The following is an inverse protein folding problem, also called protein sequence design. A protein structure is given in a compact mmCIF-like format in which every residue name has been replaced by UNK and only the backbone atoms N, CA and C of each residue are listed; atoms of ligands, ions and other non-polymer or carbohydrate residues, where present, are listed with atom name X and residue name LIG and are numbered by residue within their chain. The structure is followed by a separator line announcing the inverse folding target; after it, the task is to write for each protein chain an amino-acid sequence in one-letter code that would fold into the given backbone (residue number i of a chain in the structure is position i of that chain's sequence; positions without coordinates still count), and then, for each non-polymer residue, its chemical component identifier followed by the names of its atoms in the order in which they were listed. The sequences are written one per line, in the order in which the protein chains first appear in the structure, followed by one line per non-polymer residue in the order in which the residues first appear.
data_IF_927347111423
#
_entry.id   IF_927347111423
#
_cell.length_a   1.000
_cell.length_b   1.000
_cell.length_c   1.000
_cell.angle_alpha   90.00
_cell.angle_beta   90.00
_cell.angle_gamma   90.00
#
_symmetry.space_group_name_H-M   'P 1'
#
loop_
_entity.id
_entity.type
_entity.pdbx_description
1 polymer ?
#
# COMPACT_ATOMS: atom_id res chain seq x y z
N UNK A 1 -7.74 9.49 -20.47
CA UNK A 1 -7.69 9.70 -18.34
C UNK A 1 -6.70 8.32 -18.26
N UNK A 2 -5.85 8.36 -18.61
CA UNK A 2 -5.07 7.22 -17.96
C UNK A 2 -4.56 7.42 -16.44
N UNK A 3 -5.05 6.35 -15.70
CA UNK A 3 -5.16 6.27 -13.97
C UNK A 3 -3.67 5.91 -13.68
N UNK A 4 -3.84 6.67 -12.61
CA UNK A 4 -2.15 6.55 -12.06
C UNK A 4 -1.70 4.66 -11.34
N UNK A 5 -1.62 4.02 -12.59
CA UNK A 5 -1.45 2.33 -12.20
C UNK A 5 0.22 2.44 -11.85
N UNK A 6 0.54 2.13 -10.72
CA UNK A 6 2.08 1.73 -10.50
C UNK A 6 2.27 0.65 -10.86
N UNK A 7 3.51 1.20 -11.79
CA UNK A 7 4.02 -0.11 -13.33
C UNK A 7 4.32 -1.03 -12.88
N UNK A 8 5.14 -0.82 -11.05
CA UNK A 8 5.93 -1.37 -10.17
C UNK A 8 5.02 -2.48 -9.72
N UNK A 9 4.13 -2.58 -9.56
CA UNK A 9 2.84 -3.43 -8.61
C UNK A 9 1.86 -3.57 -9.64
N UNK A 10 1.80 -2.68 -10.52
CA UNK A 10 -0.09 -2.92 -11.35
C UNK A 10 -0.75 -2.62 -10.62
N UNK A 11 -0.91 -1.87 -9.39
CA UNK A 11 -1.90 -1.06 -8.16
C UNK A 11 -2.46 -0.13 -8.83
N UNK A 12 -3.92 -0.10 -9.70
CA UNK A 12 -4.94 1.24 -9.81
C UNK A 12 -5.61 1.92 -8.47
N UNK A 13 -5.38 2.84 -8.47
CA UNK A 13 -6.38 3.70 -7.30
C UNK A 13 -7.94 3.92 -7.65
N UNK A 14 -8.65 3.07 -7.08
CA UNK A 14 -9.99 3.09 -7.21
C UNK A 14 -10.68 4.32 -6.89
N UNK A 15 -9.85 5.79 -6.93
CA UNK A 15 -10.78 6.90 -6.37
C UNK A 15 -11.05 7.09 -5.24
N UNK A 16 -12.12 7.71 -5.15
CA UNK A 16 -12.72 8.28 -3.83
C UNK A 16 -12.89 7.35 -2.59
N UNK A 17 -12.50 5.58 -3.22
CA UNK A 17 -13.48 4.95 -2.46
C UNK A 17 -12.32 3.79 -2.07
N UNK A 18 -11.78 3.39 -1.60
CA UNK A 18 -10.41 2.45 -1.48
C UNK A 18 -10.91 1.51 -1.22
N UNK A 19 -11.83 0.53 -2.37
CA UNK A 19 -12.44 -0.62 -1.61
C UNK A 19 -11.55 -1.53 -1.33
N UNK A 20 -10.45 -1.54 -1.86
CA UNK A 20 -9.22 -2.62 -2.12
C UNK A 20 -8.03 -2.79 -1.02
N UNK A 21 -8.39 -1.75 -0.04
CA UNK A 21 -6.92 -1.51 0.49
C UNK A 21 -5.56 -0.76 0.43
N UNK A 22 -5.55 -0.39 -0.88
CA UNK A 22 -4.04 -0.08 -1.13
C UNK A 22 -3.18 -0.94 -1.67
N UNK A 23 -2.13 -1.06 -2.28
CA UNK A 23 -0.92 -1.66 -2.47
C UNK A 23 -0.64 -2.24 -1.34
N UNK A 24 -0.10 -1.55 0.08
CA UNK A 24 0.16 -1.98 1.32
C UNK A 24 -0.38 -3.70 1.42
N UNK A 25 0.59 -4.63 1.79
CA UNK A 25 0.62 -5.52 1.73
C UNK A 25 0.69 -6.04 3.47
N UNK A 26 1.02 -5.11 4.83
CA UNK A 26 1.18 -4.56 5.88
C UNK A 26 0.04 -3.77 6.80
N UNK A 27 -0.53 -4.12 7.03
CA UNK A 27 -1.96 -3.03 8.20
C UNK A 27 -0.69 -2.26 8.71
N UNK A 28 -1.66 -0.67 9.11
CA UNK A 28 -0.66 0.61 9.49
C UNK A 28 -0.24 -0.20 11.24
N UNK A 29 -0.95 -1.17 11.92
CA UNK A 29 -0.14 -1.54 12.81
C UNK A 29 1.01 -2.59 13.01
N UNK A 30 0.86 -3.25 11.73
CA UNK A 30 2.27 -3.89 11.69
C UNK A 30 3.40 -3.28 11.42
N UNK A 31 3.07 -1.80 10.02
CA UNK A 31 4.06 -1.27 9.76
C UNK A 31 4.74 -0.62 10.94
N UNK A 32 4.10 -0.22 11.80
CA UNK A 32 4.56 0.71 13.10
C UNK A 32 5.51 -0.03 14.14
N UNK A 33 5.07 -1.08 13.96
CA UNK A 33 5.72 -2.20 14.72
C UNK A 33 7.19 -3.05 14.10
N UNK A 34 6.95 -2.80 13.16
CA UNK A 34 8.15 -3.46 11.96
C UNK A 34 9.07 -2.23 12.17
N UNK A 35 8.97 -0.70 11.89
CA UNK A 35 9.42 -0.16 12.30
C UNK A 35 10.33 0.24 13.40
N UNK A 36 9.66 0.23 14.79
CA UNK A 36 10.18 0.25 15.89
C UNK A 36 10.81 -0.89 16.06
N UNK A 37 10.84 -1.78 15.32
CA UNK A 37 11.60 -2.90 15.92
C UNK A 37 13.25 -3.19 14.82
N UNK A 38 12.95 -2.07 13.71
CA UNK A 38 14.00 -2.19 12.91
C UNK A 38 14.10 -3.30 11.65
N UNK A 39 12.71 -4.01 11.65
CA UNK A 39 12.16 -4.92 10.36
C UNK A 39 12.16 -4.22 9.13
N UNK A 40 12.10 -5.27 8.06
CA UNK A 40 11.66 -4.91 6.74
C UNK A 40 10.44 -4.75 6.57
N UNK A 41 9.94 -3.39 6.13
CA UNK A 41 8.41 -3.15 5.55
C UNK A 41 8.22 -3.49 4.73
N UNK A 42 6.87 -4.36 3.86
CA UNK A 42 7.10 -4.79 2.56
C UNK A 42 5.21 -4.03 2.55
#
# INVERSE_FOLDING_TARGET
MDYDICDNCGWQNTRIINHDGGPNHMILEEVKKAYAEGRKIN
#
